data_IF_503157731718
#
_entry.id   IF_503157731718
#
_cell.length_a   1.000
_cell.length_b   1.000
_cell.length_c   1.000
_cell.angle_alpha   90.00
_cell.angle_beta   90.00
_cell.angle_gamma   90.00
#
_symmetry.space_group_name_H-M   'P 1'
#
loop_
_entity.id
_entity.type
_entity.pdbx_description
1 polymer ?
#
# COMPACT_ATOMS: atom_id res chain seq x y z
N UNK A 1 5.39 15.49 -10.83
CA UNK A 1 4.15 15.81 -9.55
C UNK A 1 4.62 14.26 -8.53
N UNK A 2 5.75 15.05 -6.96
CA UNK A 2 5.80 14.13 -5.79
C UNK A 2 4.11 13.40 -5.42
N UNK A 3 4.39 11.71 -5.24
CA UNK A 3 3.31 10.94 -4.76
C UNK A 3 2.40 11.51 -3.48
N UNK A 4 3.31 12.30 -2.51
CA UNK A 4 3.33 13.00 -1.54
C UNK A 4 2.38 13.66 -1.92
N UNK A 5 2.14 14.81 -2.88
CA UNK A 5 1.58 15.77 -3.46
C UNK A 5 0.42 15.27 -3.81
N UNK A 6 -0.05 14.22 -4.55
CA UNK A 6 -1.23 13.23 -4.98
C UNK A 6 -1.89 13.07 -3.32
N UNK A 7 -1.47 12.44 -2.57
CA UNK A 7 -1.73 11.90 -1.20
C UNK A 7 -2.17 12.66 -0.29
N UNK A 8 -1.44 14.29 -0.39
CA UNK A 8 -2.23 15.87 0.26
C UNK A 8 -3.86 15.86 -0.78
N UNK A 9 -3.68 15.98 -1.82
CA UNK A 9 -4.67 16.33 -2.44
C UNK A 9 -6.08 15.20 -2.36
N UNK A 10 -5.92 13.79 -2.14
CA UNK A 10 -6.78 12.61 -2.14
C UNK A 10 -7.69 13.20 -1.22
N UNK A 11 -9.13 13.20 -1.96
CA UNK A 11 -10.55 13.69 -0.91
C UNK A 11 -10.55 14.82 -0.36
N UNK A 12 -9.66 15.68 -0.43
CA UNK A 12 -9.60 16.96 0.09
C UNK A 12 -9.19 16.46 1.81
N UNK A 13 -8.61 15.85 1.80
CA UNK A 13 -8.24 15.39 3.10
C UNK A 13 -7.22 16.14 4.18
N UNK A 14 -6.34 16.89 3.22
CA UNK A 14 -5.78 17.97 3.78
C UNK A 14 -6.30 19.52 4.20
N UNK A 15 -7.19 19.33 3.35
CA UNK A 15 -8.11 20.78 3.41
C UNK A 15 -9.19 20.26 5.32
N UNK A 16 -9.49 18.90 5.15
CA UNK A 16 -10.52 18.85 6.17
C UNK A 16 -9.81 18.95 7.21
N UNK A 17 -8.40 18.27 7.02
CA UNK A 17 -7.55 18.36 8.63
C UNK A 17 -6.97 19.65 9.04
N UNK A 18 -6.89 20.66 8.32
CA UNK A 18 -6.97 22.23 8.80
C UNK A 18 -8.12 22.57 9.06
N UNK A 19 -8.94 22.65 8.52
CA UNK A 19 -10.47 23.20 9.13
C UNK A 19 -10.67 22.58 10.68
N UNK A 20 -10.01 21.50 10.99
CA UNK A 20 -10.09 20.99 12.42
C UNK A 20 -9.07 21.42 12.96
N UNK A 21 -8.19 22.04 12.94
CA UNK A 21 -6.92 22.53 13.22
C UNK A 21 -5.75 21.19 13.56
N UNK A 22 -6.05 20.53 12.55
CA UNK A 22 -4.97 19.21 12.48
C UNK A 22 -3.73 19.48 11.12
N UNK A 23 -2.80 19.70 11.03
CA UNK A 23 -1.22 19.26 10.44
C UNK A 23 -1.49 17.91 9.62
N UNK A 24 -1.90 17.22 8.55
CA UNK A 24 -1.79 16.16 7.82
C UNK A 24 -0.45 15.80 7.06
N UNK A 25 0.21 14.96 7.43
CA UNK A 25 1.50 14.88 7.15
C UNK A 25 1.54 13.26 6.17
N UNK A 26 1.90 13.18 4.69
CA UNK A 26 2.17 11.99 3.84
C UNK A 26 2.72 11.32 4.28
N UNK A 27 2.12 10.13 5.02
CA UNK A 27 3.76 8.97 5.62
C UNK A 27 4.07 8.06 4.28
N UNK A 28 4.15 8.07 2.96
CA UNK A 28 4.79 7.76 1.67
C UNK A 28 6.31 7.04 2.00
N UNK A 29 6.06 5.83 1.39
CA UNK A 29 6.83 4.43 1.64
C UNK A 29 6.90 4.10 0.46
N UNK A 30 8.49 3.82 -0.36
CA UNK A 30 8.79 2.76 -1.43
C UNK A 30 8.75 1.86 -1.01
N UNK A 31 8.62 0.56 -1.97
CA UNK A 31 8.42 -0.75 -1.39
C UNK A 31 10.10 -1.41 -0.57
N UNK A 32 10.94 -0.65 -1.27
CA UNK A 32 12.24 -1.01 -0.84
C UNK A 32 12.27 0.02 1.04
N UNK A 33 11.68 1.03 1.09
CA UNK A 33 11.84 1.54 2.33
C UNK A 33 12.01 2.68 2.46
N UNK A 34 12.11 3.50 1.49
CA UNK A 34 12.77 4.94 0.83
C UNK A 34 11.23 5.79 1.17
N UNK A 35 11.10 6.59 2.58
CA UNK A 35 10.58 7.55 2.69
C UNK A 35 10.32 8.83 1.81
N UNK A 36 9.00 9.35 1.53
CA UNK A 36 9.56 10.92 1.19
C UNK A 36 9.61 11.83 2.12
N UNK A 37 10.56 12.76 1.57
CA UNK A 37 10.42 14.38 2.62
C UNK A 37 9.87 14.25 3.90
N UNK A 38 8.43 14.70 3.64
CA UNK A 38 7.61 15.09 4.96
C UNK A 38 7.51 13.99 5.65
N UNK A 39 7.24 12.46 5.23
CA UNK A 39 7.61 11.49 6.29
C UNK A 39 9.30 11.51 7.19
N UNK A 40 10.17 12.04 6.39
CA UNK A 40 11.33 11.60 6.89
C UNK A 40 11.82 12.52 7.96
N UNK A 41 10.86 14.05 7.80
CA UNK A 41 11.15 15.33 8.46
C UNK A 41 10.61 14.91 9.86
N UNK A 42 9.05 14.61 9.56
CA UNK A 42 8.93 13.87 10.70
C UNK A 42 8.55 12.82 11.65
N UNK A 43 9.66 12.13 11.14
CA UNK A 43 10.26 11.25 11.87
C UNK A 43 11.75 11.60 12.41
N UNK A 44 12.35 12.39 11.90
CA UNK A 44 13.75 13.02 12.67
C UNK A 44 12.69 14.04 13.89
N UNK A 45 11.89 14.61 13.72
CA UNK A 45 11.60 15.36 15.04
C UNK A 45 10.92 13.79 16.25
N UNK A 46 10.38 13.09 15.97
CA UNK A 46 10.29 11.60 16.87
C UNK A 46 11.43 11.29 17.54
N UNK A 47 12.36 10.73 16.78
CA UNK A 47 13.80 10.34 16.96
C UNK A 47 14.10 11.16 18.12
N UNK A 48 14.60 12.79 17.59
CA UNK A 48 15.33 13.90 18.25
C UNK A 48 14.69 13.52 19.46
N UNK A 49 12.84 13.65 19.50
CA UNK A 49 12.42 14.18 21.27
C UNK A 49 12.72 12.22 22.11
N UNK A 50 12.64 11.33 21.37
CA UNK A 50 13.35 9.98 21.61
C UNK A 50 14.95 10.47 22.60
N UNK A 51 15.77 11.04 21.66
CA UNK A 51 17.11 11.49 22.01
C UNK A 51 16.97 12.18 23.51
N UNK A 52 16.25 13.37 23.28
CA UNK A 52 15.99 14.41 24.71
C UNK A 52 15.98 13.59 25.84
N UNK A 53 14.91 12.94 25.29
CA UNK A 53 14.28 11.68 26.65
C UNK A 53 15.42 10.90 27.23
N UNK A 54 16.20 10.14 26.66
CA UNK A 54 17.22 8.80 26.98
C UNK A 54 18.24 9.22 27.35
N UNK A 55 18.65 10.62 26.48
CA UNK A 55 20.25 10.93 26.62
C UNK A 55 21.19 10.26 25.69
N UNK A 56 20.45 10.05 24.75
CA UNK A 56 21.42 9.64 23.46
C UNK A 56 21.60 10.34 22.03
N UNK A 57 22.24 10.31 21.79
CA UNK A 57 23.12 10.74 20.78
C UNK A 57 21.69 10.78 19.81
N UNK A 58 21.85 12.30 18.99
CA UNK A 58 20.70 11.86 18.13
C UNK A 58 20.80 11.14 16.74
N UNK A 59 22.11 11.18 15.87
CA UNK A 59 22.16 10.79 14.73
C UNK A 59 22.13 9.00 15.38
N UNK A 60 22.22 8.55 16.61
CA UNK A 60 22.19 7.36 17.15
C UNK A 60 20.29 7.17 17.00
N UNK A 61 19.66 7.42 17.82
CA UNK A 61 18.12 7.67 17.98
C UNK A 61 17.50 7.75 16.57
N UNK A 62 17.74 8.58 15.44
CA UNK A 62 17.25 8.88 14.21
C UNK A 62 17.78 7.13 13.23
N UNK A 63 19.10 6.97 13.64
CA UNK A 63 19.16 5.58 12.78
C UNK A 63 18.64 4.39 13.22
N UNK A 64 18.76 4.34 14.26
CA UNK A 64 17.67 3.33 15.64
C UNK A 64 16.33 3.28 15.07
N UNK A 65 16.11 4.33 14.77
CA UNK A 65 14.35 4.61 14.70
C UNK A 65 14.37 3.98 13.06
N UNK A 66 14.97 4.62 12.29
CA UNK A 66 15.08 4.10 10.79
C UNK A 66 15.26 2.61 10.37
N UNK A 67 15.92 2.07 11.30
CA UNK A 67 16.11 0.45 11.58
C UNK A 67 14.85 -0.42 11.61
N UNK A 68 14.43 0.28 13.23
CA UNK A 68 12.72 -0.29 13.65
C UNK A 68 11.96 0.07 12.29
N UNK A 69 11.56 1.00 11.56
CA UNK A 69 10.80 1.38 10.80
C UNK A 69 10.81 -0.04 9.51
N UNK A 70 11.93 0.20 8.76
CA UNK A 70 12.93 -0.80 7.82
C UNK A 70 12.13 -2.19 8.21
N UNK A 71 12.46 -3.06 9.65
CA UNK A 71 12.42 -4.14 10.39
C UNK A 71 10.52 -4.24 10.36
N UNK A 72 9.95 -3.47 10.63
CA UNK A 72 8.56 -3.24 10.50
C UNK A 72 7.83 -3.49 9.30
N UNK A 73 8.11 -2.51 8.12
CA UNK A 73 8.00 -2.62 6.85
C UNK A 73 8.42 -4.21 6.47
N UNK A 74 9.71 -4.91 6.22
CA UNK A 74 9.53 -6.38 6.06
C UNK A 74 8.65 -6.84 6.69
N UNK A 75 8.52 -6.94 7.61
CA UNK A 75 7.63 -7.88 8.15
C UNK A 75 6.06 -7.80 7.98
N UNK A 76 5.56 -6.15 7.54
CA UNK A 76 4.45 -6.41 6.72
C UNK A 76 4.46 -6.49 5.64
N UNK A 77 5.38 -6.36 4.76
CA UNK A 77 5.59 -7.15 3.12
C UNK A 77 5.38 -8.39 3.59
N UNK A 78 6.09 -9.15 4.44
CA UNK A 78 5.65 -10.60 4.26
C UNK A 78 4.56 -11.33 4.79
N UNK A 79 3.77 -10.57 5.64
CA UNK A 79 2.50 -10.79 5.79
C UNK A 79 1.75 -10.74 4.65
N UNK A 80 1.91 -9.55 4.16
CA UNK A 80 1.14 -8.99 3.13
C UNK A 80 1.71 -10.66 1.83
N UNK A 81 2.28 -11.27 1.65
CA UNK A 81 2.81 -11.80 0.32
C UNK A 81 1.82 -12.97 1.04
N UNK A 82 2.38 -13.49 2.47
CA UNK A 82 1.63 -14.53 2.98
C UNK A 82 0.60 -15.26 2.89
N UNK A 83 -0.57 -14.16 3.52
CA UNK A 83 -1.67 -13.96 3.41
C UNK A 83 -2.45 -14.02 1.67
N UNK A 84 -1.95 -13.47 0.85
CA UNK A 84 -2.40 -13.54 -0.35
C UNK A 84 -1.84 -14.92 -0.96
N UNK A 85 -0.66 -15.58 -0.70
CA UNK A 85 -0.24 -17.16 -1.37
C UNK A 85 -1.52 -18.05 -0.59
N UNK A 86 -1.84 -17.67 1.13
CA UNK A 86 -2.39 -18.69 1.36
C UNK A 86 -4.20 -18.34 0.70
N UNK A 87 -4.57 -17.26 0.23
CA UNK A 87 -5.83 -17.21 -0.18
C UNK A 87 -5.98 -17.77 -1.41
N UNK A 88 -5.08 -17.67 -2.34
CA UNK A 88 -4.64 -18.03 -3.12
C UNK A 88 -4.57 -19.49 -3.41
N UNK A 89 -4.14 -20.05 -2.55
CA UNK A 89 -3.83 -21.89 -2.34
C UNK A 89 -5.05 -22.24 -1.96
N UNK A 90 -5.44 -21.45 -0.85
CA UNK A 90 -7.27 -22.23 -0.63
C UNK A 90 -8.80 -21.58 -1.47
N UNK A 91 -8.20 -21.03 -2.85
CA UNK A 91 -8.87 -20.87 -3.58
C UNK A 91 -9.41 -22.19 -4.47
N UNK A 92 -10.71 -22.78 -4.15
CA UNK A 92 -10.86 -24.21 -4.50
C UNK A 92 -11.23 -23.79 -6.20
N UNK A 93 -9.92 -24.67 -6.99
CA UNK A 93 -10.29 -25.41 -7.83
C UNK A 93 -11.41 -24.44 -8.45
N UNK A 94 -11.74 -23.82 -9.39
CA UNK A 94 -12.77 -23.20 -10.27
C UNK A 94 -13.01 -24.16 -11.24
N UNK A 95 -13.86 -25.40 -10.84
CA UNK A 95 -14.38 -26.12 -11.90
C UNK A 95 -15.76 -25.42 -12.86
N UNK A 96 -15.07 -24.02 -13.45
CA UNK A 96 -16.42 -23.12 -14.38
C UNK A 96 -15.56 -22.71 -15.73
N UNK A 97 -14.77 -23.70 -15.79
CA UNK A 97 -13.73 -23.16 -17.52
C UNK A 97 -14.54 -24.33 -18.18
N UNK A 98 -15.11 -24.78 -17.99
CA UNK A 98 -16.06 -26.55 -18.83
C UNK A 98 -17.39 -25.56 -19.21
N UNK A 99 -18.46 -24.75 -18.49
CA UNK A 99 -19.51 -24.65 -19.06
C UNK A 99 -19.62 -23.60 -20.12
N UNK A 100 -18.87 -22.85 -20.65
CA UNK A 100 -18.96 -21.28 -21.66
C UNK A 100 -18.57 -21.70 -22.74
N UNK A 101 -17.81 -22.78 -23.36
CA UNK A 101 -17.92 -23.57 -24.52
C UNK A 101 -18.75 -24.54 -24.73
N UNK A 102 -19.85 -24.63 -24.91
CA UNK A 102 -21.37 -24.99 -25.12
C UNK A 102 -21.93 -23.99 -25.60
N UNK A 103 -21.62 -22.74 -25.11
CA UNK A 103 -22.83 -22.00 -25.56
C UNK A 103 -22.51 -21.00 -26.66
N UNK A 104 -21.30 -21.07 -26.70
CA UNK A 104 -20.46 -20.15 -27.96
C UNK A 104 -20.85 -20.90 -29.61
N UNK A 105 -20.86 -22.49 -29.23
CA UNK A 105 -21.24 -23.00 -30.45
C UNK A 105 -22.23 -22.96 -31.03
N UNK A 106 -23.33 -23.19 -30.16
CA UNK A 106 -24.66 -23.13 -30.43
C UNK A 106 -25.20 -21.79 -31.23
N UNK A 107 -24.60 -20.48 -30.38
CA UNK A 107 -24.80 -19.46 -31.12
C UNK A 107 -24.17 -18.63 -32.64
N UNK A 108 -22.86 -19.57 -33.35
CA UNK A 108 -22.75 -19.52 -33.48
C UNK A 108 -23.20 -20.62 -35.27
N UNK A 109 -23.41 -21.68 -34.78
CA UNK A 109 -24.83 -22.48 -35.65
C UNK A 109 -25.99 -22.20 -35.79
N UNK A 110 -26.34 -20.80 -34.88
CA UNK A 110 -27.76 -20.25 -34.90
C UNK A 110 -27.61 -18.75 -36.07
N UNK A 111 -26.09 -18.31 -36.17
CA UNK A 111 -26.07 -17.26 -37.26
C UNK A 111 -26.06 -17.27 -37.98
N UNK A 112 -25.60 -19.04 -38.62
CA UNK A 112 -24.88 -19.63 -39.70
C UNK A 112 -26.82 -19.85 -40.62
N UNK A 113 -27.55 -19.95 -40.30
CA UNK A 113 -28.71 -20.60 -40.52
C UNK A 113 -30.08 -18.93 -41.05
N UNK A 114 -29.79 -17.80 -40.74
CA UNK A 114 -30.55 -16.56 -40.78
C UNK A 114 -30.12 -15.76 -41.93
N UNK A 115 -29.05 -16.16 -42.44
CA UNK A 115 -28.01 -15.68 -44.17
C UNK A 115 -28.61 -16.51 -45.37
N UNK A 116 -28.94 -16.99 -45.30
CA UNK A 116 -30.03 -17.37 -46.78
C UNK A 116 -31.01 -16.73 -47.12
#
# INVERSE_FOLDING_TARGET
MTYEAHKLADRDTANLCQAQGFRLIPMVVETLGGWEPAAQTFFKVLARSTAERTGVPDSVAVNQFYQYLGIRLQRANARSILTRSVASANRPASTTLAANSRSEAALLLAAASAAS
#
